data_IF_577653076780
#
_entry.id   IF_577653076780
#
_cell.length_a   1.000
_cell.length_b   1.000
_cell.length_c   1.000
_cell.angle_alpha   90.00
_cell.angle_beta   90.00
_cell.angle_gamma   90.00
#
_symmetry.space_group_name_H-M   'P 1'
#
loop_
_entity.id
_entity.type
_entity.pdbx_description
1 polymer ?
#
# COMPACT_ATOMS: atom_id res chain seq x y z
N UNK A 1 -28.35 -8.48 15.00
CA UNK A 1 -27.99 -7.54 14.39
C UNK A 1 -26.43 -7.79 13.89
N UNK A 2 -26.07 -8.69 12.71
CA UNK A 2 -24.74 -9.12 12.00
C UNK A 2 -23.97 -8.23 11.96
N UNK A 3 -22.55 -8.20 12.73
CA UNK A 3 -21.66 -7.43 11.96
C UNK A 3 -21.06 -7.52 10.76
N UNK A 4 -21.12 -7.12 9.50
CA UNK A 4 -20.82 -7.83 8.39
C UNK A 4 -19.02 -7.24 8.57
N UNK A 5 -18.20 -8.24 8.65
CA UNK A 5 -16.56 -8.20 8.51
C UNK A 5 -15.96 -7.05 7.23
N UNK A 6 -15.54 -5.73 7.46
CA UNK A 6 -14.96 -5.35 6.87
C UNK A 6 -14.13 -5.95 5.79
N UNK A 7 -14.33 -5.80 4.42
CA UNK A 7 -13.71 -6.76 3.32
C UNK A 7 -12.40 -5.60 3.46
N UNK A 8 -11.33 -7.06 3.30
CA UNK A 8 -9.59 -6.00 3.32
C UNK A 8 -9.46 -4.70 2.32
N UNK A 9 -9.07 -3.88 2.30
CA UNK A 9 -9.06 -2.74 1.60
C UNK A 9 -7.44 -3.03 0.38
N UNK A 10 -6.58 -3.93 1.46
CA UNK A 10 -5.39 -4.41 0.21
C UNK A 10 -5.14 -5.92 -0.17
N UNK A 11 -4.70 -6.17 -0.82
CA UNK A 11 -4.36 -7.22 -1.25
C UNK A 11 -3.14 -7.36 -1.77
N UNK A 12 -1.90 -8.96 -1.34
CA UNK A 12 -0.85 -9.21 -1.97
C UNK A 12 -0.75 -10.41 -3.31
N UNK A 13 -1.70 -10.52 -3.62
CA UNK A 13 -2.34 -11.32 -4.79
C UNK A 13 -2.47 -10.43 -6.33
N UNK A 14 -2.92 -9.57 -6.09
CA UNK A 14 -3.17 -8.35 -7.02
C UNK A 14 -4.35 -8.70 -7.70
N UNK A 15 -5.69 -9.63 -7.17
CA UNK A 15 -6.65 -9.87 -7.22
C UNK A 15 -7.41 -8.10 -7.46
N UNK A 16 -7.95 -8.21 -8.86
CA UNK A 16 -7.76 -6.67 -9.37
C UNK A 16 -9.08 -6.14 -8.32
N UNK A 17 -8.55 -4.86 -7.54
CA UNK A 17 -9.52 -4.12 -6.75
C UNK A 17 -10.03 -3.20 -8.03
N UNK A 18 -11.48 -3.48 -7.83
CA UNK A 18 -12.47 -2.82 -8.31
C UNK A 18 -12.63 -1.27 -8.59
N UNK A 19 -12.38 -0.77 -9.87
CA UNK A 19 -12.46 0.56 -9.64
C UNK A 19 -13.85 1.04 -9.20
N UNK A 20 -14.28 2.56 -9.36
CA UNK A 20 -13.24 3.67 -9.76
C UNK A 20 -12.29 3.92 -8.73
N UNK A 21 -11.46 4.30 -9.56
CA UNK A 21 -10.11 5.61 -8.74
C UNK A 21 -9.93 6.59 -9.17
N UNK A 22 -9.32 7.77 -7.82
CA UNK A 22 -9.56 8.79 -8.53
C UNK A 22 -8.27 9.18 -9.19
N UNK A 23 -6.77 8.70 -8.41
CA UNK A 23 -5.77 8.74 -8.31
C UNK A 23 -5.05 7.06 -8.94
N UNK A 24 -4.03 6.71 -9.26
CA UNK A 24 -3.39 5.59 -9.21
C UNK A 24 -1.58 5.44 -9.06
N UNK A 25 -0.62 5.40 -8.05
CA UNK A 25 0.23 5.81 -7.72
C UNK A 25 1.31 4.43 -7.52
N UNK A 26 2.59 4.77 -8.54
CA UNK A 26 3.03 3.45 -8.94
C UNK A 26 4.20 3.87 -7.68
N UNK A 27 4.66 2.93 -7.12
CA UNK A 27 5.87 2.88 -5.67
C UNK A 27 4.90 3.23 -4.63
N UNK A 28 5.64 2.36 -3.35
CA UNK A 28 5.51 2.57 -2.00
C UNK A 28 6.40 3.40 -1.17
N UNK A 29 7.60 3.37 -2.04
CA UNK A 29 8.13 4.08 -1.12
C UNK A 29 7.64 5.27 -0.56
N UNK A 30 9.13 6.79 0.44
CA UNK A 30 8.08 7.47 1.27
C UNK A 30 7.35 8.01 0.12
N UNK A 31 7.63 8.34 -0.86
CA UNK A 31 7.38 9.99 -1.95
C UNK A 31 5.53 9.05 -2.55
N UNK A 32 5.80 8.02 -2.99
CA UNK A 32 4.24 7.42 -3.26
C UNK A 32 3.54 7.35 -2.00
N UNK A 33 3.39 6.38 -0.93
CA UNK A 33 2.97 6.56 0.30
C UNK A 33 1.97 7.85 0.71
N UNK A 34 3.19 8.63 0.81
CA UNK A 34 2.95 10.45 1.12
C UNK A 34 1.78 11.06 0.10
N UNK A 35 1.83 10.54 -0.74
CA UNK A 35 1.22 11.23 -2.03
C UNK A 35 -0.48 10.58 -1.78
N UNK A 36 -0.38 9.27 -2.00
CA UNK A 36 -1.66 8.84 -1.84
C UNK A 36 -1.84 8.62 -0.48
N UNK A 37 -0.99 8.82 0.85
CA UNK A 37 -2.31 9.17 1.73
C UNK A 37 -2.57 10.74 2.40
N UNK A 38 -2.14 11.74 1.17
CA UNK A 38 -2.85 12.91 1.17
C UNK A 38 -3.92 13.23 0.40
N UNK A 39 -3.69 12.40 -0.70
CA UNK A 39 -5.24 12.66 -1.24
C UNK A 39 -6.34 11.46 -0.52
N UNK A 40 -5.94 10.69 -0.11
CA UNK A 40 -7.04 9.77 1.02
C UNK A 40 -7.32 10.45 1.94
N UNK A 41 -6.76 11.44 2.77
CA UNK A 41 -7.19 12.62 3.40
C UNK A 41 -8.13 13.17 2.97
N UNK A 42 -7.93 13.64 1.60
CA UNK A 42 -9.15 14.28 0.81
C UNK A 42 -9.97 13.74 0.08
N UNK A 43 -10.44 12.66 0.78
CA UNK A 43 -11.33 11.66 0.41
C UNK A 43 -11.41 11.20 -1.10
N UNK A 44 -10.38 11.16 -1.88
CA UNK A 44 -9.94 10.28 -3.21
C UNK A 44 -9.79 9.16 -3.30
N UNK A 45 -10.16 7.98 -3.74
CA UNK A 45 -10.06 6.53 -3.95
C UNK A 45 -8.50 6.59 -4.51
N UNK A 46 -7.42 6.17 -3.58
CA UNK A 46 -6.17 5.85 -4.57
C UNK A 46 -5.95 4.73 -4.65
N UNK A 47 -5.45 3.83 -5.37
CA UNK A 47 -4.92 2.78 -5.56
C UNK A 47 -3.27 3.11 -6.05
N UNK A 48 -2.63 2.16 -4.99
CA UNK A 48 -1.27 1.75 -5.28
C UNK A 48 -0.81 0.70 -5.13
N UNK A 49 0.34 0.97 -6.26
CA UNK A 49 1.01 -0.29 -6.92
C UNK A 49 2.20 -0.53 -6.36
N UNK A 50 2.75 -1.83 -5.34
CA UNK A 50 4.02 -2.03 -5.50
C UNK A 50 4.81 -3.56 -6.12
N UNK A 51 5.74 -3.07 -7.04
CA UNK A 51 6.36 -4.23 -7.43
C UNK A 51 6.98 -5.21 -6.62
N UNK A 52 7.74 -4.92 -5.36
CA UNK A 52 8.21 -5.11 -4.30
C UNK A 52 7.39 -5.71 -3.13
N UNK A 53 7.79 -7.00 -2.89
CA UNK A 53 7.10 -7.64 -1.26
C UNK A 53 6.52 -6.83 -0.69
N UNK A 54 7.40 -6.19 -0.41
CA UNK A 54 7.50 -5.25 0.93
C UNK A 54 7.55 -3.85 0.65
N UNK A 55 6.31 -2.87 0.92
CA UNK A 55 6.52 -1.64 1.07
C UNK A 55 7.97 -0.63 1.69
N UNK A 56 7.98 0.54 1.06
CA UNK A 56 8.91 1.38 1.62
C UNK A 56 10.10 1.87 0.50
N UNK A 57 9.96 1.30 -0.37
CA UNK A 57 10.91 1.77 -1.46
C UNK A 57 12.81 1.79 -0.45
N UNK A 58 13.65 2.11 -0.92
CA UNK A 58 15.20 1.97 0.01
C UNK A 58 14.72 2.57 1.69
N UNK A 59 13.28 2.72 2.23
CA UNK A 59 13.37 2.70 3.81
C UNK A 59 13.07 1.55 4.22
N UNK A 60 12.86 0.39 3.35
CA UNK A 60 12.39 -0.90 4.04
C UNK A 60 13.35 -1.50 4.74
N UNK A 61 12.94 -2.48 5.80
CA UNK A 61 14.25 -3.26 6.60
C UNK A 61 13.58 -4.47 5.96
N UNK A 62 15.02 -5.31 6.02
CA UNK A 62 14.71 -6.68 5.61
C UNK A 62 15.61 -7.59 6.65
N UNK A 63 15.22 -8.32 7.54
CA UNK A 63 15.30 -9.33 8.21
C UNK A 63 16.56 -10.72 7.52
N UNK A 64 17.73 -10.48 8.38
CA UNK A 64 18.66 -12.05 8.09
C UNK A 64 18.80 -12.36 9.21
N UNK A 65 18.43 -14.09 9.55
CA UNK A 65 19.15 -14.48 10.96
C UNK A 65 18.13 -13.82 11.90
N UNK A 66 19.46 -13.38 12.89
CA UNK A 66 18.86 -12.96 14.27
C UNK A 66 19.12 -11.17 13.73
N UNK A 67 19.05 -10.55 12.53
CA UNK A 67 19.75 -9.25 12.19
C UNK A 67 18.81 -8.58 11.26
N UNK A 68 18.34 -7.10 12.06
CA UNK A 68 17.65 -6.34 10.97
C UNK A 68 18.17 -5.52 10.26
N UNK A 69 18.54 -5.54 9.24
CA UNK A 69 19.30 -4.22 8.55
C UNK A 69 18.12 -3.30 7.67
N UNK A 70 18.28 -2.28 7.67
CA UNK A 70 18.36 -1.17 6.44
C UNK A 70 18.60 -1.40 5.08
N UNK A 71 18.20 -0.90 4.08
CA UNK A 71 18.62 -0.64 2.89
C UNK A 71 19.48 0.64 2.23
#
# INVERSE_FOLDING_TARGET
MTTQKRKKSWDKRGEGHEGPFDAIVIGSGMGGMTTAALLAKLNKRVLVLEQHYVPGGFTHMFRRKQYTWDV
#
